data_IF_953874363682
#
_entry.id   IF_953874363682
#
_cell.length_a   1.000
_cell.length_b   1.000
_cell.length_c   1.000
_cell.angle_alpha   90.00
_cell.angle_beta   90.00
_cell.angle_gamma   90.00
#
_symmetry.space_group_name_H-M   'P 1'
#
loop_
_entity.id
_entity.type
_entity.pdbx_description
1 polymer ?
#
# COMPACT_ATOMS: atom_id res chain seq x y z
N UNK A 1 4.07 -22.94 -28.50
CA UNK A 1 5.07 -21.73 -28.09
C UNK A 1 3.75 -21.51 -27.36
N UNK A 2 3.40 -21.68 -25.64
CA UNK A 2 2.84 -20.81 -25.23
C UNK A 2 3.16 -19.67 -24.40
N UNK A 3 2.92 -18.11 -24.33
CA UNK A 3 3.22 -17.48 -24.60
C UNK A 3 3.65 -17.15 -22.72
N UNK A 4 4.40 -16.52 -22.43
CA UNK A 4 4.84 -16.17 -20.92
C UNK A 4 4.21 -15.17 -20.90
N UNK A 5 3.63 -15.37 -19.60
CA UNK A 5 2.53 -14.62 -19.03
C UNK A 5 3.98 -14.01 -17.57
N UNK A 6 3.79 -12.32 -17.81
CA UNK A 6 4.72 -12.28 -16.92
C UNK A 6 4.24 -12.33 -15.78
N UNK A 7 5.00 -13.26 -14.96
CA UNK A 7 4.96 -13.13 -13.15
C UNK A 7 5.47 -11.99 -12.88
N UNK A 8 4.36 -11.12 -12.79
CA UNK A 8 4.59 -9.47 -12.25
C UNK A 8 4.91 -10.32 -10.78
N UNK A 9 5.61 -10.29 -10.70
CA UNK A 9 6.33 -10.19 -9.22
C UNK A 9 5.70 -8.67 -8.49
N UNK A 10 4.08 -8.90 -7.91
CA UNK A 10 4.38 -7.72 -7.29
C UNK A 10 4.86 -7.77 -5.85
N UNK A 11 6.19 -7.76 -5.76
CA UNK A 11 6.92 -7.16 -4.45
C UNK A 11 6.31 -6.33 -4.36
N UNK A 12 5.08 -6.02 -3.88
CA UNK A 12 5.05 -4.90 -2.31
C UNK A 12 3.58 -5.36 -2.08
N UNK A 13 3.02 -6.22 -1.44
CA UNK A 13 2.07 -6.21 -0.40
C UNK A 13 1.70 -5.00 0.51
N UNK A 14 1.50 -4.20 -0.05
CA UNK A 14 1.68 -2.64 0.75
C UNK A 14 0.36 -3.01 1.71
N UNK A 15 0.11 -3.84 2.36
CA UNK A 15 -0.93 -3.95 3.67
C UNK A 15 -0.75 -3.11 4.29
N UNK A 16 -1.56 -1.89 4.58
CA UNK A 16 -1.87 -1.08 5.25
C UNK A 16 -2.13 -1.56 7.05
N UNK A 17 -0.80 -1.16 7.75
CA UNK A 17 -0.64 -2.02 9.22
C UNK A 17 -1.42 -1.43 9.93
N UNK A 18 -2.68 -1.01 10.01
CA UNK A 18 -3.93 -0.70 11.11
C UNK A 18 -4.84 -1.16 10.51
N UNK A 19 -5.65 -1.28 8.94
CA UNK A 19 -6.48 -2.09 8.93
C UNK A 19 -6.73 -2.92 8.04
N UNK A 20 -5.78 -3.14 7.61
CA UNK A 20 -4.91 -4.93 6.53
C UNK A 20 -5.71 -4.24 5.73
N UNK A 21 -6.17 -3.67 4.92
CA UNK A 21 -6.18 -3.05 3.22
C UNK A 21 -5.28 -3.48 2.56
N UNK A 22 -5.67 -4.94 1.74
CA UNK A 22 -4.80 -5.75 1.00
C UNK A 22 -5.66 -6.01 -0.46
N UNK A 23 -6.82 -5.35 -0.86
CA UNK A 23 -7.31 -5.90 -2.00
C UNK A 23 -7.08 -4.70 -2.72
N UNK A 24 -6.11 -5.00 -3.74
CA UNK A 24 -5.93 -4.40 -4.96
C UNK A 24 -7.34 -3.49 -6.00
N UNK A 25 -8.78 -4.68 -5.62
CA UNK A 25 -9.49 -4.40 -6.34
C UNK A 25 -10.44 -2.89 -5.37
N UNK A 26 -10.21 -3.18 -4.18
CA UNK A 26 -10.81 -1.68 -3.46
C UNK A 26 -9.91 -0.97 -3.57
N UNK A 27 -8.46 -0.87 -3.63
CA UNK A 27 -7.61 0.16 -3.56
C UNK A 27 -8.17 1.18 -5.05
N UNK A 28 -8.06 0.31 -6.01
CA UNK A 28 -8.42 1.42 -7.32
C UNK A 28 -10.24 1.75 -6.59
N UNK A 29 -11.02 1.23 -6.97
CA UNK A 29 -12.41 1.09 -6.55
C UNK A 29 -12.92 2.31 -5.32
N UNK A 30 -11.72 2.56 -4.25
CA UNK A 30 -12.50 3.36 -3.14
C UNK A 30 -11.12 4.62 -3.36
N UNK A 31 -10.13 4.64 -4.29
CA UNK A 31 -9.41 5.58 -3.93
C UNK A 31 -8.19 5.58 -3.02
N UNK A 32 -7.39 4.51 -2.83
CA UNK A 32 -6.92 4.08 -1.34
C UNK A 32 -5.57 4.08 -1.77
N UNK A 33 -4.87 4.92 -1.14
CA UNK A 33 -3.62 5.21 -1.54
C UNK A 33 -2.62 4.73 -0.04
N UNK A 34 -1.85 3.57 -0.48
CA UNK A 34 -0.92 3.20 0.98
C UNK A 34 0.49 3.84 0.33
N UNK A 35 1.13 4.27 1.45
CA UNK A 35 2.84 4.60 1.50
C UNK A 35 3.54 4.29 2.58
N UNK A 36 4.55 3.85 2.44
CA UNK A 36 5.24 4.11 3.48
C UNK A 36 5.77 4.84 4.54
N UNK A 37 5.73 4.94 5.56
CA UNK A 37 6.33 5.80 6.79
C UNK A 37 6.91 5.95 7.92
N UNK A 38 7.84 6.40 8.11
CA UNK A 38 8.69 6.15 9.29
C UNK A 38 8.64 6.69 10.82
N UNK A 39 7.95 5.35 11.12
CA UNK A 39 7.20 5.53 12.34
C UNK A 39 8.20 6.28 13.62
N UNK A 40 7.74 6.63 15.05
CA UNK A 40 8.57 7.39 15.78
C UNK A 40 9.28 6.14 16.58
N UNK A 41 9.48 4.86 16.47
CA UNK A 41 10.28 3.66 16.95
C UNK A 41 11.42 3.76 15.56
N UNK A 42 11.31 4.41 14.80
CA UNK A 42 12.39 4.44 13.63
C UNK A 42 11.73 3.27 12.67
N UNK A 43 11.12 2.78 12.64
CA UNK A 43 10.87 1.41 11.55
C UNK A 43 10.00 1.77 10.37
N UNK A 44 9.90 1.63 9.53
CA UNK A 44 9.56 1.80 8.05
C UNK A 44 8.03 1.26 7.94
N UNK A 45 6.99 1.80 8.01
CA UNK A 45 5.86 1.19 7.83
C UNK A 45 4.69 1.47 6.86
N UNK A 46 4.12 0.26 6.34
CA UNK A 46 2.65 0.75 4.96
C UNK A 46 1.65 1.31 5.92
N UNK A 47 0.90 2.59 5.84
CA UNK A 47 -0.55 3.07 5.93
C UNK A 47 -0.97 3.55 4.56
N UNK A 48 -2.51 3.60 5.20
CA UNK A 48 -3.37 3.97 4.03
C UNK A 48 -3.77 5.44 4.26
N UNK A 49 -4.22 5.86 3.56
CA UNK A 49 -4.99 7.40 3.49
C UNK A 49 -6.66 7.22 4.10
N UNK A 50 -6.93 5.83 4.26
CA UNK A 50 -8.01 5.67 5.13
C UNK A 50 -8.19 5.91 6.50
N UNK A 51 -6.56 5.27 6.70
CA UNK A 51 -5.94 5.17 8.45
C UNK A 51 -5.95 6.62 8.70
N UNK A 52 -5.09 7.51 8.11
CA UNK A 52 -4.31 8.45 8.12
C UNK A 52 -4.60 9.14 6.85
N UNK A 53 -5.45 10.06 7.04
CA UNK A 53 -6.03 11.09 5.87
C UNK A 53 -4.91 12.25 5.85
N UNK A 54 -4.31 12.68 6.29
CA UNK A 54 -2.97 13.62 6.35
C UNK A 54 -1.92 12.89 5.13
N UNK A 55 -1.96 11.64 4.77
CA UNK A 55 -0.78 11.50 4.36
C UNK A 55 0.04 11.96 2.82
N UNK A 56 -0.85 13.14 2.44
CA UNK A 56 0.10 14.27 1.51
C UNK A 56 1.06 15.07 2.04
N UNK A 57 1.10 15.07 3.39
CA UNK A 57 1.32 16.60 4.58
C UNK A 57 2.77 16.38 4.86
N UNK A 58 3.15 14.71 4.58
CA UNK A 58 5.08 14.64 5.21
C UNK A 58 6.17 15.06 3.95
N UNK A 59 6.49 16.43 3.84
CA UNK A 59 6.90 16.93 2.80
C UNK A 59 8.92 17.25 3.76
#
# INVERSE_FOLDING_TARGET
MTENEPKLDSESESECVYCGVVDEQEQMYYDIHVRVITHSDGSDKPVCNLCIPDLETVQ
#
